data_IF_334448614593
#
_entry.id   IF_334448614593
#
_cell.length_a   1.000
_cell.length_b   1.000
_cell.length_c   1.000
_cell.angle_alpha   90.00
_cell.angle_beta   90.00
_cell.angle_gamma   90.00
#
_symmetry.space_group_name_H-M   'P 1'
#
loop_
_entity.id
_entity.type
_entity.pdbx_description
1 polymer ?
#
# COMPACT_ATOMS: atom_id res chain seq x y z
N UNK A 1 -34.01 -33.44 3.16
CA UNK A 1 -32.41 -33.93 3.68
C UNK A 1 -31.97 -32.62 4.39
N UNK A 2 -31.08 -32.65 5.47
CA UNK A 2 -31.00 -31.46 5.77
C UNK A 2 -29.77 -30.59 5.45
N UNK A 3 -29.94 -29.63 5.42
CA UNK A 3 -28.40 -28.47 5.39
C UNK A 3 -27.20 -28.92 6.41
N UNK A 4 -26.14 -28.82 6.45
CA UNK A 4 -25.37 -29.29 7.55
C UNK A 4 -24.95 -27.86 7.51
N UNK A 5 -24.87 -27.47 9.23
CA UNK A 5 -24.60 -25.64 9.79
C UNK A 5 -23.05 -25.69 9.38
N UNK A 6 -23.10 -24.18 9.33
CA UNK A 6 -21.66 -23.35 9.23
C UNK A 6 -20.79 -23.84 10.83
N UNK A 7 -19.97 -24.30 10.72
CA UNK A 7 -18.55 -24.85 11.40
C UNK A 7 -17.46 -23.56 11.29
N UNK A 8 -17.84 -22.77 12.27
CA UNK A 8 -16.72 -21.62 12.58
C UNK A 8 -15.29 -22.82 12.95
N UNK A 9 -14.65 -23.16 12.33
CA UNK A 9 -13.18 -24.07 12.48
C UNK A 9 -12.15 -22.73 13.64
N UNK A 10 -12.85 -22.43 14.69
CA UNK A 10 -11.39 -21.57 15.49
C UNK A 10 -10.13 -22.88 15.75
N UNK A 11 -9.23 -22.51 15.27
CA UNK A 11 -8.23 -23.35 15.18
C UNK A 11 -7.02 -22.81 16.01
N UNK A 12 -6.39 -23.06 17.44
CA UNK A 12 -5.68 -22.84 18.20
C UNK A 12 -4.04 -22.47 18.31
N UNK A 13 -3.72 -22.92 16.74
CA UNK A 13 -2.23 -23.22 16.81
C UNK A 13 -1.57 -22.28 15.56
N UNK A 14 -1.44 -21.11 15.51
CA UNK A 14 -1.07 -20.88 14.49
C UNK A 14 0.39 -19.83 14.68
N UNK A 15 0.79 -19.64 15.82
CA UNK A 15 1.61 -19.28 16.25
C UNK A 15 2.78 -19.90 17.19
N UNK A 16 3.13 -21.23 17.22
CA UNK A 16 4.32 -21.78 18.01
C UNK A 16 5.47 -22.21 17.36
N UNK A 17 6.13 -21.00 15.86
CA UNK A 17 7.05 -20.52 15.82
C UNK A 17 7.67 -19.77 16.62
N UNK A 18 8.43 -19.54 17.81
CA UNK A 18 9.51 -18.68 17.94
C UNK A 18 10.59 -18.38 16.33
N UNK A 19 9.88 -17.45 15.85
CA UNK A 19 10.42 -16.31 15.42
C UNK A 19 11.42 -15.29 16.06
N UNK A 20 12.41 -15.82 16.70
CA UNK A 20 13.09 -14.56 17.49
C UNK A 20 13.85 -13.42 16.43
N UNK A 21 12.93 -12.73 16.50
CA UNK A 21 12.55 -10.96 16.45
C UNK A 21 13.34 -10.83 17.13
N UNK A 22 14.49 -10.87 18.02
CA UNK A 22 15.05 -9.70 18.66
C UNK A 22 14.98 -8.72 18.68
N UNK A 23 13.65 -7.83 18.62
CA UNK A 23 13.39 -6.21 18.94
C UNK A 23 12.00 -7.05 20.14
N UNK A 24 12.96 -6.98 21.58
CA UNK A 24 12.13 -6.44 23.01
C UNK A 24 12.30 -5.22 22.86
N UNK A 25 11.35 -4.29 22.13
CA UNK A 25 11.11 -2.80 22.54
C UNK A 25 10.29 -3.06 24.14
N UNK A 26 10.96 -2.96 24.85
CA UNK A 26 10.39 -2.55 26.48
C UNK A 26 9.67 -1.40 26.00
N UNK A 27 8.19 -1.25 25.77
CA UNK A 27 7.57 -0.46 26.34
C UNK A 27 7.24 -0.33 28.19
N UNK A 28 7.63 0.84 28.85
CA UNK A 28 7.12 0.25 30.03
C UNK A 28 6.52 -0.24 30.95
N UNK A 29 5.52 -0.90 30.58
CA UNK A 29 4.32 -1.30 31.06
C UNK A 29 3.75 -2.32 30.83
N UNK A 30 4.57 -3.37 30.99
CA UNK A 30 4.85 -5.27 31.31
C UNK A 30 3.64 -6.09 30.42
N UNK A 31 2.88 -5.50 29.08
CA UNK A 31 2.03 -6.21 29.04
C UNK A 31 2.91 -6.93 27.10
N UNK A 32 3.61 -7.40 26.60
CA UNK A 32 4.31 -8.05 25.22
C UNK A 32 2.62 -7.96 24.20
N UNK A 33 2.79 -6.99 23.48
CA UNK A 33 1.58 -7.15 22.60
C UNK A 33 2.38 -7.88 21.24
N UNK A 34 2.42 -8.98 21.23
CA UNK A 34 3.11 -9.35 19.99
C UNK A 34 2.45 -8.85 18.95
N UNK A 35 3.09 -8.50 17.89
CA UNK A 35 2.41 -7.95 16.35
C UNK A 35 2.18 -9.39 15.59
N UNK A 36 2.30 -10.39 16.08
CA UNK A 36 1.55 -11.98 15.42
C UNK A 36 0.40 -12.33 15.98
N UNK A 37 0.15 -11.67 17.31
CA UNK A 37 -1.07 -11.82 18.13
C UNK A 37 -2.40 -10.60 17.72
N UNK A 38 -1.71 -9.75 17.58
CA UNK A 38 -2.65 -8.69 16.67
C UNK A 38 -2.96 -9.01 15.04
N UNK A 39 -2.33 -10.13 14.42
CA UNK A 39 -2.73 -10.24 13.57
C UNK A 39 -3.91 -11.75 13.41
N UNK A 40 -3.28 -12.51 14.43
CA UNK A 40 -3.88 -13.97 14.78
C UNK A 40 -5.42 -13.96 14.35
N UNK A 41 -6.49 -13.04 14.27
CA UNK A 41 -7.78 -13.28 14.06
C UNK A 41 -8.51 -11.94 13.59
N UNK A 42 -7.43 -11.20 12.83
CA UNK A 42 -8.02 -10.04 11.89
C UNK A 42 -7.75 -10.55 10.48
N UNK A 43 -9.16 -9.46 9.98
CA UNK A 43 -9.44 -9.85 8.37
C UNK A 43 -8.63 -8.00 7.83
N UNK A 44 -8.30 -8.50 7.24
CA UNK A 44 -6.98 -7.72 5.88
C UNK A 44 -7.65 -7.36 4.95
N UNK A 45 -7.96 -6.22 4.50
CA UNK A 45 -8.36 -5.77 3.48
C UNK A 45 -7.07 -4.97 2.79
N UNK A 46 -6.64 -5.32 0.97
CA UNK A 46 -5.30 -4.71 0.75
C UNK A 46 -5.81 -4.52 -0.37
N UNK A 47 -5.88 -3.22 -1.56
CA UNK A 47 -6.23 -2.65 -2.07
C UNK A 47 -4.39 -2.68 -2.66
N UNK A 48 -4.38 -2.71 -4.26
CA UNK A 48 -3.15 -2.69 -5.09
C UNK A 48 -2.72 -4.02 -4.70
N UNK A 49 -3.41 -4.97 -4.36
CA UNK A 49 -2.92 -6.60 -4.11
C UNK A 49 -1.91 -6.95 -5.42
N UNK A 50 -2.68 -6.55 -6.83
CA UNK A 50 -2.23 -7.15 -8.18
C UNK A 50 -1.11 -6.11 -8.07
N UNK A 51 -0.70 -5.07 -7.95
CA UNK A 51 0.78 -4.22 -8.13
C UNK A 51 2.13 -4.90 -7.04
N UNK A 52 2.85 -3.91 -7.61
CA UNK A 52 4.75 -4.45 -7.02
C UNK A 52 4.33 -5.02 -5.84
N UNK A 53 4.25 -4.32 -4.71
CA UNK A 53 4.14 -4.57 -3.45
C UNK A 53 2.82 -5.98 -2.93
N UNK A 54 1.73 -5.30 -3.70
CA UNK A 54 0.37 -6.54 -3.74
C UNK A 54 0.75 -7.91 -3.59
N UNK A 55 1.56 -7.94 -5.10
CA UNK A 55 2.20 -9.22 -5.66
C UNK A 55 2.42 -10.23 -4.97
N UNK A 56 3.27 -9.90 -3.27
CA UNK A 56 3.75 -10.02 -2.44
C UNK A 56 3.07 -11.07 -1.55
N UNK A 57 1.58 -10.42 -2.00
CA UNK A 57 0.24 -10.57 -0.87
C UNK A 57 -0.50 -11.67 -1.86
N UNK A 58 -0.75 -11.87 -2.82
CA UNK A 58 -2.29 -12.44 -3.45
C UNK A 58 -2.02 -13.27 -4.97
N UNK A 59 -0.52 -13.65 -4.95
CA UNK A 59 -0.49 -14.25 -5.87
C UNK A 59 -0.76 -16.09 -6.17
N UNK A 60 -2.52 -16.20 -5.59
CA UNK A 60 -2.67 -17.63 -6.29
C UNK A 60 -3.20 -17.61 -7.69
N UNK A 61 -3.58 -18.83 -8.51
CA UNK A 61 -3.33 -19.04 -9.43
C UNK A 61 -2.78 -18.52 -10.91
N UNK A 62 -3.00 -19.80 -11.02
CA UNK A 62 -1.88 -20.26 -12.41
C UNK A 62 -0.61 -19.70 -12.79
N UNK A 63 0.25 -20.84 -11.94
CA UNK A 63 1.81 -21.01 -12.22
C UNK A 63 3.15 -21.24 -11.22
N UNK A 64 3.99 -21.97 -11.55
CA UNK A 64 4.66 -22.40 -10.23
C UNK A 64 5.43 -21.08 -9.57
N UNK A 65 5.38 -20.02 -9.10
CA UNK A 65 5.97 -19.25 -8.58
C UNK A 65 6.75 -19.64 -7.51
N UNK A 66 7.54 -19.64 -7.37
CA UNK A 66 8.76 -20.29 -6.49
C UNK A 66 9.02 -19.52 -4.93
N UNK A 67 8.77 -18.54 -5.17
CA UNK A 67 8.20 -17.27 -4.52
C UNK A 67 6.82 -17.79 -3.11
N UNK A 68 6.18 -18.53 -3.61
CA UNK A 68 5.28 -19.30 -2.79
C UNK A 68 5.45 -20.46 -1.92
N UNK A 69 6.40 -21.21 -2.63
CA UNK A 69 6.78 -22.47 -2.38
C UNK A 69 6.82 -23.04 -0.43
N UNK A 70 7.79 -21.81 0.04
CA UNK A 70 8.25 -22.09 1.17
C UNK A 70 6.46 -21.97 2.19
N UNK A 71 5.79 -20.76 1.52
CA UNK A 71 4.08 -21.39 2.24
C UNK A 71 3.21 -22.65 2.17
N UNK A 72 3.32 -22.50 1.13
CA UNK A 72 2.79 -23.72 0.40
C UNK A 72 2.74 -25.09 1.12
N UNK A 73 4.12 -25.37 1.42
CA UNK A 73 5.07 -26.27 2.71
C UNK A 73 4.73 -26.46 3.85
N UNK A 74 5.12 -24.44 4.51
CA UNK A 74 4.44 -24.88 5.92
C UNK A 74 3.32 -24.51 6.37
N UNK A 75 2.43 -24.17 5.28
CA UNK A 75 1.04 -23.80 5.19
C UNK A 75 0.39 -23.88 4.14
N UNK A 76 -0.30 -25.20 3.85
CA UNK A 76 -1.06 -25.74 2.72
C UNK A 76 -2.20 -25.07 2.33
N UNK A 77 -3.21 -24.83 3.50
CA UNK A 77 -4.44 -23.86 3.39
C UNK A 77 -4.51 -22.85 3.63
N UNK A 78 -2.78 -21.88 3.59
CA UNK A 78 -2.56 -20.72 3.69
C UNK A 78 -3.45 -19.51 2.74
N UNK A 79 -3.48 -20.42 1.52
CA UNK A 79 -4.33 -19.61 -0.21
C UNK A 79 -6.00 -19.79 0.43
N UNK A 80 -6.40 -20.30 0.90
CA UNK A 80 -7.67 -21.13 0.90
C UNK A 80 -8.58 -19.54 2.11
N UNK A 81 -7.60 -18.78 2.84
CA UNK A 81 -7.31 -17.22 3.50
C UNK A 81 -8.04 -15.80 2.44
N UNK A 82 -7.21 -16.24 1.17
CA UNK A 82 -7.32 -15.19 0.26
C UNK A 82 -8.50 -15.31 -0.30
N UNK A 83 -9.54 -14.48 -0.15
CA UNK A 83 -10.62 -13.70 -1.22
C UNK A 83 -10.31 -12.79 -2.03
N UNK A 84 -10.07 -12.71 -3.61
CA UNK A 84 -10.07 -12.41 -4.46
C UNK A 84 -11.20 -11.25 -4.43
N UNK A 85 -11.68 -9.84 -4.46
CA UNK A 85 -12.71 -9.10 -4.70
C UNK A 85 -12.72 -8.29 -5.80
N UNK A 86 -12.98 -8.47 -6.64
CA UNK A 86 -13.03 -7.66 -8.05
C UNK A 86 -13.46 -6.16 -7.60
N UNK A 87 -12.59 -5.24 -8.36
CA UNK A 87 -12.86 -4.03 -7.82
C UNK A 87 -11.60 -3.31 -8.46
N UNK A 88 -12.18 -1.41 -8.84
CA UNK A 88 -11.33 -1.07 -9.01
C UNK A 88 -11.34 0.61 -8.59
N UNK A 89 -10.40 1.40 -7.91
CA UNK A 89 -10.40 2.67 -7.18
C UNK A 89 -11.05 3.25 -7.64
N UNK A 90 -11.11 3.66 -9.34
CA UNK A 90 -11.18 4.34 -9.93
C UNK A 90 -12.22 4.78 -10.35
N UNK A 91 -13.16 3.97 -9.54
CA UNK A 91 -14.71 3.54 -9.43
C UNK A 91 -15.67 4.55 -8.64
N UNK A 92 -16.61 4.85 -8.67
CA UNK A 92 -17.46 5.03 -7.17
C UNK A 92 -18.06 3.70 -6.47
N UNK A 93 -17.58 3.41 -5.10
CA UNK A 93 -17.85 2.65 -4.63
C UNK A 93 -16.34 1.65 -4.16
N UNK A 94 -15.15 1.84 -4.81
CA UNK A 94 -13.71 1.15 -5.72
C UNK A 94 -14.65 -0.10 -6.74
N UNK A 95 -15.74 0.18 -7.23
CA UNK A 95 -16.25 -0.58 -8.16
C UNK A 95 -16.52 -2.16 -7.82
N UNK A 96 -16.42 -2.29 -6.63
CA UNK A 96 -17.47 -3.52 -5.94
C UNK A 96 -18.68 -3.60 -5.91
N UNK A 97 -18.76 -5.15 -5.78
CA UNK A 97 -20.13 -6.32 -5.74
C UNK A 97 -20.96 -4.70 -4.45
N UNK A 98 -22.06 -5.12 -4.09
CA UNK A 98 -22.85 -4.43 -2.75
C UNK A 98 -22.24 -5.52 -1.91
N UNK A 99 -22.59 -7.05 -2.38
CA UNK A 99 -22.23 -8.03 -1.49
C UNK A 99 -20.82 -8.09 -0.68
N UNK A 100 -19.98 -8.07 -2.07
CA UNK A 100 -18.72 -7.27 -1.25
C UNK A 100 -18.20 -6.56 -0.22
N UNK A 101 -18.91 -5.63 -0.24
CA UNK A 101 -18.61 -4.25 0.17
C UNK A 101 -19.66 -4.34 1.60
N UNK A 102 -20.65 -5.16 1.73
CA UNK A 102 -21.56 -5.41 3.16
C UNK A 102 -19.55 -6.43 3.35
N UNK A 103 -19.67 -7.49 3.34
CA UNK A 103 -18.41 -8.47 3.76
C UNK A 103 -17.68 -7.44 4.29
N UNK A 104 -16.97 -6.24 3.40
CA UNK A 104 -15.53 -5.49 3.94
C UNK A 104 -16.06 -4.91 5.31
N UNK A 105 -17.42 -3.97 4.76
CA UNK A 105 -17.83 -3.06 6.19
C UNK A 105 -18.11 -4.31 7.75
N UNK A 106 -18.69 -5.91 7.08
CA UNK A 106 -18.57 -6.35 8.69
C UNK A 106 -17.46 -7.40 9.19
N UNK A 107 -16.61 -7.53 8.48
CA UNK A 107 -15.35 -8.32 8.59
C UNK A 107 -14.25 -8.22 8.79
N UNK A 108 -13.78 -6.80 7.63
CA UNK A 108 -12.38 -6.28 8.00
C UNK A 108 -12.09 -5.30 9.46
N UNK A 109 -10.60 -5.53 9.61
CA UNK A 109 -10.15 -5.30 10.81
C UNK A 109 -8.88 -3.72 10.36
N UNK A 110 -8.32 -4.59 9.36
CA UNK A 110 -7.30 -3.67 8.75
C UNK A 110 -7.21 -3.54 7.65
N UNK A 111 -6.55 -2.14 7.26
CA UNK A 111 -6.90 -1.47 5.59
C UNK A 111 -5.66 -1.22 5.49
N UNK A 112 -4.72 -1.77 4.07
CA UNK A 112 -3.83 -1.62 3.41
C UNK A 112 -4.27 -0.70 1.93
N UNK A 113 -3.68 0.60 1.88
CA UNK A 113 -4.04 0.98 1.21
C UNK A 113 -2.33 1.43 0.38
N UNK A 114 -2.66 0.46 -0.95
CA UNK A 114 -1.29 0.81 -1.37
C UNK A 114 -1.82 0.91 -3.67
N UNK A 115 -3.26 0.58 -3.58
CA UNK A 115 -3.51 0.98 -5.22
C UNK A 115 -3.08 2.46 -5.24
N UNK A 116 -2.22 2.21 -6.90
CA UNK A 116 -1.80 3.83 -7.21
C UNK A 116 -1.35 3.56 -8.42
N UNK A 117 -1.71 4.61 -9.27
CA UNK A 117 -0.68 4.67 -10.72
C UNK A 117 0.57 5.47 -10.07
N UNK A 118 1.83 4.76 -10.23
CA UNK A 118 3.06 4.83 -10.54
C UNK A 118 4.04 5.57 -11.48
N UNK A 119 3.29 5.95 -12.45
CA UNK A 119 3.57 6.26 -14.21
C UNK A 119 3.92 7.53 -13.72
N UNK A 120 5.09 8.37 -13.88
CA UNK A 120 5.51 9.47 -13.65
C UNK A 120 5.03 10.42 -14.60
N UNK A 121 4.51 9.70 -16.05
CA UNK A 121 4.03 10.29 -17.49
C UNK A 121 2.40 10.15 -17.54
N UNK A 122 2.11 9.43 -16.69
CA UNK A 122 0.63 9.84 -16.26
C UNK A 122 -0.30 10.93 -16.69
N UNK A 123 -1.42 11.18 -17.56
CA UNK A 123 -2.19 12.30 -17.55
C UNK A 123 -2.84 12.60 -15.89
N UNK A 124 -2.54 13.96 -15.89
CA UNK A 124 -3.02 14.73 -14.61
C UNK A 124 -4.59 13.98 -14.02
N UNK A 125 -5.46 14.22 -14.79
CA UNK A 125 -7.10 13.65 -14.40
C UNK A 125 -6.85 12.21 -14.20
N UNK A 126 -6.42 11.12 -14.60
CA UNK A 126 -5.84 9.68 -14.79
C UNK A 126 -5.30 10.04 -13.22
N UNK A 127 -4.04 10.53 -13.19
CA UNK A 127 -3.43 10.54 -11.54
C UNK A 127 -4.13 10.53 -10.78
N UNK A 128 -4.87 11.86 -10.54
CA UNK A 128 -6.26 12.35 -9.77
C UNK A 128 -7.21 11.86 -9.14
N UNK A 129 -8.10 10.73 -10.66
CA UNK A 129 -8.65 9.77 -10.23
C UNK A 129 -8.35 8.33 -9.27
N UNK A 130 -7.35 7.99 -9.78
CA UNK A 130 -6.77 6.37 -9.14
C UNK A 130 -5.93 7.51 -7.83
N UNK A 131 -4.74 8.04 -7.71
CA UNK A 131 -4.07 8.25 -6.59
C UNK A 131 -4.78 9.05 -5.13
N UNK A 132 -5.47 10.29 -5.92
CA UNK A 132 -6.34 11.65 -4.90
C UNK A 132 -7.67 10.94 -4.84
N UNK A 133 -8.47 10.81 -5.51
CA UNK A 133 -9.80 10.48 -5.85
C UNK A 133 -10.15 8.54 -5.18
N UNK A 134 -9.31 8.00 -5.54
CA UNK A 134 -9.17 6.58 -4.71
C UNK A 134 -8.48 6.63 -3.83
N UNK A 135 -7.83 7.42 -3.36
CA UNK A 135 -7.48 7.52 -2.06
C UNK A 135 -9.05 7.83 -0.80
N UNK A 136 -9.95 8.74 -1.20
CA UNK A 136 -10.56 9.31 -0.82
C UNK A 136 -11.78 8.45 -0.62
N UNK A 137 -12.66 7.64 -1.99
CA UNK A 137 -13.57 6.57 -1.92
C UNK A 137 -12.76 5.20 -0.82
N UNK A 138 -11.47 5.18 -0.55
CA UNK A 138 -11.22 3.77 0.07
C UNK A 138 -11.27 4.29 1.75
N UNK A 139 -10.82 5.62 2.14
CA UNK A 139 -11.52 6.12 3.32
C UNK A 139 -12.96 6.82 3.95
N UNK A 140 -13.46 7.11 2.95
CA UNK A 140 -15.25 6.52 3.02
C UNK A 140 -15.78 5.86 3.13
N UNK A 141 -14.59 4.30 2.79
CA UNK A 141 -15.45 2.75 3.11
C UNK A 141 -15.05 2.61 4.42
N UNK A 142 -13.50 3.29 4.90
CA UNK A 142 -12.76 2.59 5.71
C UNK A 142 -13.76 3.14 7.36
N UNK A 143 -14.35 4.56 7.06
CA UNK A 143 -15.36 5.11 7.88
C UNK A 143 -16.65 4.16 8.61
N UNK A 144 -16.93 3.09 6.96
CA UNK A 144 -18.04 2.23 7.51
C UNK A 144 -17.98 0.92 7.81
N UNK A 145 -16.20 0.31 7.83
CA UNK A 145 -16.37 -0.89 8.97
C UNK A 145 -16.55 -0.91 10.10
N UNK A 146 -16.90 -1.36 10.39
CA UNK A 146 -17.32 -1.68 11.99
C UNK A 146 -16.57 -1.77 13.15
N UNK A 147 -15.41 -2.60 12.67
CA UNK A 147 -14.49 -3.01 13.66
C UNK A 147 -13.15 -2.94 13.20
N UNK A 148 -12.85 -1.14 12.01
CA UNK A 148 -11.55 -0.89 12.25
C UNK A 148 -10.28 -0.62 13.06
N UNK A 149 -9.06 -1.43 12.82
CA UNK A 149 -8.44 -1.01 13.74
C UNK A 149 -7.46 0.04 12.99
N UNK A 150 -6.90 -0.47 12.03
CA UNK A 150 -5.78 -0.06 11.79
C UNK A 150 -6.46 0.58 9.84
N UNK A 151 -5.90 1.90 9.31
CA UNK A 151 -6.02 2.12 8.22
C UNK A 151 -4.15 2.41 7.48
N UNK A 152 -3.66 1.84 6.63
CA UNK A 152 -2.09 2.59 6.57
C UNK A 152 -2.03 2.78 5.03
N UNK A 153 -2.37 4.23 4.52
CA UNK A 153 -1.96 4.62 3.48
C UNK A 153 -0.42 4.27 3.25
N UNK A 154 -0.12 3.93 2.13
CA UNK A 154 1.72 3.74 1.33
C UNK A 154 1.59 4.94 0.59
N UNK A 155 2.31 5.79 0.95
CA UNK A 155 2.56 7.21 0.26
C UNK A 155 4.24 6.59 -0.32
N UNK A 156 4.67 7.92 -0.84
CA UNK A 156 6.14 7.91 -1.24
C UNK A 156 6.78 8.98 -0.56
N UNK A 157 8.13 8.75 -0.18
CA UNK A 157 9.14 9.55 0.25
C UNK A 157 9.39 10.98 -0.47
N UNK A 158 8.49 10.67 -1.88
CA UNK A 158 9.02 11.94 -2.67
C UNK A 158 7.44 12.97 -3.00
N UNK A 159 6.45 12.79 -2.18
CA UNK A 159 5.33 12.92 -2.37
C UNK A 159 5.84 14.83 -2.17
N UNK A 160 6.20 15.40 -0.93
CA UNK A 160 6.49 16.78 -1.22
C UNK A 160 8.03 17.21 -1.27
N UNK A 161 8.41 16.45 -2.54
CA UNK A 161 9.36 16.82 -3.52
C UNK A 161 10.09 18.22 -4.00
N UNK A 162 8.41 19.40 -3.67
CA UNK A 162 8.26 20.58 -4.04
C UNK A 162 9.60 21.05 -3.04
N UNK A 163 9.71 20.88 -1.81
CA UNK A 163 10.28 21.12 -0.14
C UNK A 163 12.13 20.59 -0.69
N UNK A 164 12.53 21.71 0.21
CA UNK A 164 13.96 21.02 0.43
C UNK A 164 14.87 20.34 1.56
N UNK A 165 13.46 20.61 3.22
CA UNK A 165 13.22 19.56 4.23
C UNK A 165 12.12 19.30 4.66
N UNK A 166 11.81 17.80 4.64
CA UNK A 166 10.93 17.40 5.32
C UNK A 166 10.73 16.76 6.34
N UNK A 167 9.77 16.91 7.08
CA UNK A 167 9.60 16.22 8.68
C UNK A 167 8.69 15.55 8.34
N UNK A 168 8.58 14.40 9.84
CA UNK A 168 7.33 13.07 9.71
C UNK A 168 5.69 14.16 9.93
N UNK A 169 5.95 14.79 9.21
CA UNK A 169 4.18 15.38 9.00
C UNK A 169 3.58 15.36 7.89
N UNK A 170 2.39 15.62 7.50
CA UNK A 170 1.31 15.37 6.39
C UNK A 170 1.70 17.34 5.96
N UNK A 171 1.69 17.45 5.37
CA UNK A 171 2.02 18.77 4.50
C UNK A 171 0.42 19.39 3.57
N UNK A 172 0.20 20.64 4.07
CA UNK A 172 -0.63 21.13 3.02
C UNK A 172 -0.52 21.30 1.63
N UNK A 173 -1.10 20.57 0.53
CA UNK A 173 -0.17 20.35 -1.01
C UNK A 173 -0.90 22.08 -1.70
N UNK A 174 -0.29 22.01 -2.48
CA UNK A 174 -0.14 23.30 -3.20
C UNK A 174 -1.78 23.55 -3.65
N UNK A 175 -2.93 23.20 -3.59
CA UNK A 175 -4.27 23.38 -3.94
C UNK A 175 -4.97 22.02 -3.47
N UNK A 176 -6.44 22.60 -2.99
CA UNK A 176 -7.09 21.72 -2.00
C UNK A 176 -7.53 20.32 -3.07
N UNK A 177 -7.48 19.46 -2.73
CA UNK A 177 -8.06 17.98 -3.12
C UNK A 177 -9.31 17.83 -3.61
N UNK A 178 -10.56 18.27 -2.86
CA UNK A 178 -12.04 18.74 -3.51
C UNK A 178 -12.01 19.47 -4.60
N UNK A 179 -11.05 21.10 -4.79
CA UNK A 179 -10.94 21.88 -5.70
C UNK A 179 -10.62 20.95 -7.19
N UNK A 180 -9.63 20.45 -7.09
CA UNK A 180 -8.67 19.87 -8.20
C UNK A 180 -9.79 18.68 -8.90
N UNK A 181 -9.97 17.73 -7.50
CA UNK A 181 -11.45 16.38 -8.35
C UNK A 181 -12.30 17.48 -8.68
N UNK A 182 -13.23 18.24 -8.19
CA UNK A 182 -13.75 19.08 -9.34
C UNK A 182 -13.79 19.22 -10.50
N UNK A 183 -12.27 20.12 -10.91
CA UNK A 183 -11.90 20.42 -11.78
C UNK A 183 -11.80 19.77 -12.71
N UNK A 184 -11.52 18.23 -12.58
CA UNK A 184 -10.87 17.43 -13.42
C UNK A 184 -12.65 16.58 -13.78
N UNK A 185 -13.26 16.39 -12.90
CA UNK A 185 -15.11 16.21 -13.40
C UNK A 185 -15.77 16.52 -14.29
N UNK A 186 -15.70 18.04 -14.22
CA UNK A 186 -16.37 19.55 -15.11
C UNK A 186 -15.62 19.45 -16.38
N UNK A 187 -13.80 19.57 -16.34
CA UNK A 187 -13.24 20.58 -17.57
C UNK A 187 -13.41 19.29 -18.47
N UNK A 188 -13.19 19.05 -19.97
CA UNK A 188 -12.55 18.36 -20.56
C UNK A 188 -11.04 18.25 -20.32
N UNK A 189 -10.60 17.12 -21.20
CA UNK A 189 -9.75 16.37 -20.89
C UNK A 189 -8.25 17.90 -21.12
N UNK A 190 -8.74 18.41 -22.46
CA UNK A 190 -7.82 19.17 -23.33
C UNK A 190 -7.35 20.54 -22.46
N UNK A 191 -8.54 21.00 -21.62
CA UNK A 191 -8.20 22.09 -20.18
C UNK A 191 -7.31 21.63 -19.09
N UNK A 192 -7.74 20.19 -18.94
CA UNK A 192 -6.75 20.03 -17.77
C UNK A 192 -5.54 19.78 -18.09
N UNK A 193 -5.43 19.76 -19.59
CA UNK A 193 -3.95 19.33 -20.15
C UNK A 193 -3.17 20.75 -20.26
N UNK A 194 -3.74 21.70 -20.55
CA UNK A 194 -3.25 23.20 -20.18
C UNK A 194 -3.21 23.61 -19.27
N UNK A 195 -3.90 23.46 -18.12
CA UNK A 195 -3.92 23.61 -16.55
C UNK A 195 -2.59 22.85 -15.59
N UNK A 196 -2.85 21.73 -16.15
CA UNK A 196 -2.36 20.81 -15.64
C UNK A 196 -0.32 21.12 -14.88
N UNK A 197 0.44 21.88 -16.27
CA UNK A 197 1.56 22.43 -15.48
C UNK A 197 1.82 23.59 -14.81
N UNK A 198 0.55 24.10 -13.98
CA UNK A 198 0.49 24.91 -13.36
C UNK A 198 -0.33 24.84 -12.12
N UNK A 199 -1.02 23.97 -12.11
CA UNK A 199 -1.31 23.02 -11.27
C UNK A 199 -0.25 22.27 -10.37
N UNK A 200 0.65 21.60 -11.08
CA UNK A 200 2.08 20.60 -10.74
C UNK A 200 2.70 21.74 -9.60
N UNK A 201 2.80 23.22 -9.98
CA UNK A 201 3.43 23.90 -9.65
C UNK A 201 5.12 23.35 -9.68
N UNK A 202 5.66 23.09 -8.60
CA UNK A 202 6.96 22.75 -8.31
C UNK A 202 6.91 21.10 -8.10
N UNK A 203 6.05 20.22 -8.25
CA UNK A 203 6.36 19.35 -8.69
C UNK A 203 6.81 18.27 -9.43
N UNK A 204 7.91 17.30 -9.34
CA UNK A 204 8.25 16.95 -10.86
C UNK A 204 7.73 16.40 -11.64
N UNK A 205 6.53 16.14 -11.18
CA UNK A 205 5.41 14.69 -11.95
C UNK A 205 3.94 14.83 -11.06
N UNK A 206 3.16 14.34 -12.07
CA UNK A 206 1.67 13.71 -11.62
C UNK A 206 1.68 12.51 -10.34
N UNK A 207 3.00 11.95 -10.06
CA UNK A 207 2.89 11.11 -9.26
C UNK A 207 3.40 11.60 -8.06
N UNK A 208 4.19 12.50 -7.69
CA UNK A 208 4.40 12.99 -6.81
C UNK A 208 3.35 13.95 -6.04
N UNK A 209 3.01 14.65 -7.17
CA UNK A 209 1.67 15.35 -6.76
C UNK A 209 0.44 15.03 -6.45
N UNK A 210 -0.04 14.08 -7.12
CA UNK A 210 -0.97 13.43 -6.19
C UNK A 210 -0.95 12.43 -5.36
N UNK A 211 0.46 12.52 -4.68
CA UNK A 211 0.42 11.05 -3.58
C UNK A 211 0.57 12.27 -2.50
N UNK A 212 0.72 13.92 -2.45
CA UNK A 212 0.79 14.88 -1.53
C UNK A 212 -0.54 14.86 -1.46
N UNK A 213 -1.60 15.15 -2.40
CA UNK A 213 -2.78 15.00 -2.37
C UNK A 213 -3.53 14.04 -1.26
N UNK A 214 -2.73 13.32 -1.58
CA UNK A 214 -3.54 11.69 -1.04
C UNK A 214 -3.41 11.68 0.78
N UNK A 215 -2.10 12.32 0.76
CA UNK A 215 -1.79 12.53 2.17
C UNK A 215 -2.39 13.17 2.51
N UNK A 216 -2.91 13.89 2.57
CA UNK A 216 -3.73 15.40 2.56
C UNK A 216 -5.11 14.79 3.03
N UNK A 217 -6.11 13.94 2.15
CA UNK A 217 -7.27 13.02 2.67
C UNK A 217 -7.15 12.47 3.40
N UNK A 218 -5.69 11.61 3.70
CA UNK A 218 -5.88 11.05 5.06
C UNK A 218 -5.50 11.64 6.02
N UNK A 219 -5.25 12.43 6.39
CA UNK A 219 -4.97 13.90 7.41
C UNK A 219 -6.25 14.31 7.83
N UNK A 220 -7.29 14.61 6.82
CA UNK A 220 -8.73 15.29 6.93
C UNK A 220 -9.86 14.01 7.71
N UNK A 221 -9.22 12.99 7.33
CA UNK A 221 -10.33 11.80 7.91
C UNK A 221 -9.09 10.88 8.97
N UNK A 222 -8.62 11.62 9.33
CA UNK A 222 -7.66 11.05 10.75
C UNK A 222 -8.09 11.04 12.10
N UNK A 223 -9.47 12.00 12.28
CA UNK A 223 -10.04 11.95 13.47
C UNK A 223 -11.12 11.02 13.48
N UNK A 224 -11.39 10.19 12.18
CA UNK A 224 -12.39 9.44 12.25
C UNK A 224 -11.68 7.70 11.98
N UNK A 225 -11.02 8.26 11.66
CA UNK A 225 -10.02 6.89 11.22
C UNK A 225 -8.49 6.77 11.59
N UNK A 226 -7.85 5.40 12.36
CA UNK A 226 -7.25 5.19 13.05
C UNK A 226 -5.90 4.93 11.82
N UNK A 227 -5.64 6.18 11.61
CA UNK A 227 -4.99 6.42 10.43
C UNK A 227 -2.83 6.47 9.92
N UNK A 228 -2.66 5.75 9.38
CA UNK A 228 -0.94 6.05 9.43
C UNK A 228 -0.74 5.96 7.95
N UNK A 229 0.73 7.03 7.51
CA UNK A 229 1.03 7.13 6.30
C UNK A 229 2.46 6.94 6.44
N UNK A 230 2.61 5.39 5.25
CA UNK A 230 4.57 5.27 5.36
C UNK A 230 4.57 5.75 4.06
N UNK A 231 6.01 6.15 4.16
CA UNK A 231 6.26 6.95 2.78
C UNK A 231 7.91 5.92 2.07
N UNK A 232 7.74 5.15 1.62
CA UNK A 232 8.92 4.27 0.53
C UNK A 232 9.61 4.96 -0.06
N UNK A 233 10.74 4.82 -0.01
CA UNK A 233 11.53 5.48 -1.14
C UNK A 233 11.94 4.80 -2.55
N UNK A 234 12.41 4.39 -3.36
CA UNK A 234 12.58 3.52 -4.23
C UNK A 234 12.96 2.25 -4.16
N UNK A 235 11.81 1.31 -4.38
CA UNK A 235 11.42 -0.13 -3.91
C UNK A 235 12.04 -0.47 -4.84
N UNK A 236 13.27 -1.41 -4.36
CA UNK A 236 14.32 -2.68 -5.22
C UNK A 236 13.85 -4.20 -4.37
N UNK A 237 14.47 -4.73 -4.85
CA UNK A 237 14.85 -6.61 -4.74
C UNK A 237 14.73 -6.43 -3.34
N UNK A 238 14.09 -8.12 -2.73
CA UNK A 238 14.54 -8.37 -1.11
C UNK A 238 15.54 -8.60 -1.12
N UNK A 239 16.15 -8.33 0.10
CA UNK A 239 16.91 -8.57 1.04
C UNK A 239 16.73 -9.33 1.36
N UNK A 240 16.00 -9.98 1.87
CA UNK A 240 16.01 -11.82 2.60
C UNK A 240 14.85 -12.58 2.29
N UNK A 241 13.65 -11.73 2.54
CA UNK A 241 12.24 -12.72 2.36
C UNK A 241 11.65 -11.71 0.83
N UNK A 242 11.35 -13.03 0.09
CA UNK A 242 11.45 -14.91 0.33
C UNK A 242 12.33 -15.45 0.10
N UNK A 243 13.48 -14.73 -0.87
CA UNK A 243 14.96 -14.83 -0.80
C UNK A 243 15.84 -13.67 -1.16
N UNK A 244 17.00 -13.38 -1.40
CA UNK A 244 17.84 -12.41 -1.66
C UNK A 244 17.09 -12.51 -3.30
N UNK A 245 17.30 -10.98 -3.64
CA UNK A 245 17.58 -11.02 -4.91
C UNK A 245 15.61 -11.02 -5.69
N UNK A 246 14.75 -11.77 -4.65
CA UNK A 246 13.73 -11.30 -5.36
C UNK A 246 12.95 -10.24 -5.69
N UNK A 247 12.18 -10.11 -7.10
CA UNK A 247 11.46 -9.13 -7.47
C UNK A 247 10.58 -8.98 -8.52
N UNK A 248 9.76 -8.57 -8.83
CA UNK A 248 8.47 -9.18 -9.62
C UNK A 248 8.26 -8.27 -10.40
N UNK A 249 8.93 -6.55 -10.73
CA UNK A 249 8.76 -6.59 -12.28
C UNK A 249 10.25 -5.90 -12.19
N UNK A 250 10.50 -5.64 -13.14
CA UNK A 250 11.68 -5.41 -13.82
C UNK A 250 11.84 -3.32 -14.22
N UNK A 251 10.64 -3.20 -13.49
CA UNK A 251 10.36 -1.40 -13.77
C UNK A 251 11.49 -0.57 -13.21
N UNK A 252 11.61 0.73 -13.70
CA UNK A 252 12.89 1.36 -13.47
C UNK A 252 14.60 1.21 -13.26
N UNK A 253 14.61 1.36 -11.70
CA UNK A 253 16.02 1.13 -11.60
C UNK A 253 16.43 -0.84 -11.23
N UNK A 254 15.28 -1.29 -11.06
CA UNK A 254 15.39 -3.13 -10.98
C UNK A 254 15.89 -2.99 -12.25
N UNK A 255 15.12 -2.80 -13.11
CA UNK A 255 15.43 -3.16 -14.88
C UNK A 255 16.77 -2.77 -14.71
N UNK A 256 17.58 -1.58 -14.68
CA UNK A 256 18.34 -1.13 -15.17
C UNK A 256 19.71 -2.18 -13.81
N UNK A 257 19.69 -2.62 -12.67
CA UNK A 257 20.22 -3.37 -12.24
C UNK A 257 20.26 -4.56 -11.96
N UNK A 258 19.09 -4.88 -13.21
CA UNK A 258 19.02 -6.44 -13.34
C UNK A 258 20.03 -6.54 -15.09
N UNK A 259 20.25 -5.72 -15.83
CA UNK A 259 20.68 -5.55 -16.89
C UNK A 259 22.18 -5.35 -16.55
N UNK A 260 22.98 -4.47 -15.94
CA UNK A 260 24.27 -4.32 -15.26
C UNK A 260 24.30 -6.16 -14.38
N UNK A 261 23.72 -6.35 -13.94
CA UNK A 261 23.92 -7.93 -13.31
C UNK A 261 23.96 -9.32 -14.28
N UNK A 262 23.43 -8.36 -15.61
CA UNK A 262 23.87 -9.29 -17.13
C UNK A 262 24.80 -9.13 -17.70
N UNK A 263 24.96 -8.36 -17.56
CA UNK A 263 26.42 -7.22 -18.63
C UNK A 263 26.01 -6.70 -19.76
N UNK A 264 24.70 -6.77 -19.93
CA UNK A 264 24.40 -6.09 -21.32
C UNK A 264 24.50 -4.43 -20.79
N UNK A 265 24.32 -3.92 -19.81
CA UNK A 265 24.32 -2.24 -19.23
C UNK A 265 25.35 -2.42 -19.15
N UNK A 266 27.06 -1.88 -19.04
CA UNK A 266 28.23 -1.98 -18.50
C UNK A 266 28.73 -0.54 -17.74
N UNK A 267 27.96 0.61 -17.86
CA UNK A 267 28.14 1.68 -17.89
C UNK A 267 26.96 2.84 -17.21
N UNK A 268 26.74 3.68 -16.36
CA UNK A 268 25.26 4.34 -16.49
C UNK A 268 25.83 5.28 -16.26
N UNK A 269 25.71 6.59 -17.06
CA UNK A 269 25.72 8.32 -17.04
C UNK A 269 25.02 8.41 -15.31
N UNK A 270 25.83 8.91 -14.16
CA UNK A 270 25.12 9.86 -13.27
C UNK A 270 26.10 10.90 -12.69
N UNK A 271 25.35 11.59 -11.84
CA UNK A 271 25.93 12.90 -11.14
C UNK A 271 26.30 12.38 -10.19
N UNK A 272 27.47 12.47 -9.44
CA UNK A 272 28.39 11.75 -8.26
C UNK A 272 27.58 12.43 -7.21
N UNK A 273 27.01 14.14 -7.54
CA UNK A 273 26.30 14.15 -6.18
C UNK A 273 25.04 13.75 -5.25
N UNK A 274 24.68 12.96 -6.61
CA UNK A 274 22.96 12.77 -6.15
C UNK A 274 23.33 11.42 -5.53
N UNK A 275 22.26 11.31 -4.36
CA UNK A 275 22.22 10.24 -3.60
C UNK A 275 20.73 9.62 -3.92
N UNK A 276 21.15 8.04 -4.18
CA UNK A 276 20.13 7.28 -4.87
C UNK A 276 19.59 6.60 -3.53
N UNK A 277 18.46 6.67 -3.21
CA UNK A 277 17.77 6.10 -1.79
C UNK A 277 17.22 4.89 -2.44
N UNK A 278 17.43 3.95 -2.19
CA UNK A 278 17.09 2.66 -2.40
C UNK A 278 16.54 1.82 -1.45
N UNK A 279 15.39 1.19 -1.07
CA UNK A 279 14.75 0.45 -0.17
C UNK A 279 14.73 -1.15 -0.45
N UNK A 280 14.66 -2.24 -0.01
CA UNK A 280 14.20 -3.81 0.19
C UNK A 280 12.72 -3.88 -0.08
N UNK A 281 12.19 -4.54 -0.63
CA UNK A 281 10.87 -4.55 -0.83
C UNK A 281 10.36 -5.26 0.17
N UNK A 282 10.99 -6.53 1.57
CA UNK A 282 10.46 -6.79 2.58
C UNK A 282 10.63 -5.94 3.88
N UNK A 283 11.56 -5.20 4.06
CA UNK A 283 11.53 -3.92 4.64
C UNK A 283 10.58 -3.02 4.70
N UNK A 284 10.12 -2.80 3.34
CA UNK A 284 8.69 -1.86 3.61
C UNK A 284 7.15 -2.69 3.67
N UNK A 285 7.72 -4.17 3.46
CA UNK A 285 6.42 -4.98 3.61
C UNK A 285 6.73 -5.25 5.28
N UNK A 286 7.58 -5.47 6.15
CA UNK A 286 7.71 -5.30 7.30
C UNK A 286 7.18 -4.20 7.76
N UNK A 287 7.68 -2.63 7.35
CA UNK A 287 7.21 -1.67 7.75
C UNK A 287 5.53 -1.08 8.14
N UNK A 288 5.07 -1.61 7.12
CA UNK A 288 3.42 -1.11 6.66
C UNK A 288 2.76 -2.42 7.83
N UNK A 289 3.43 -3.83 7.62
CA UNK A 289 2.59 -4.66 9.17
C UNK A 289 2.85 -4.20 10.56
N UNK A 290 4.00 -3.99 10.45
CA UNK A 290 4.52 -3.09 12.07
C UNK A 290 3.51 -1.28 12.08
N UNK A 291 3.21 -0.49 11.50
CA UNK A 291 2.76 0.59 11.47
C UNK A 291 1.31 -0.25 11.35
N UNK A 292 0.69 -0.74 10.80
CA UNK A 292 -0.54 -0.94 11.11
C UNK A 292 -1.06 -1.21 12.40
N UNK A 293 0.37 -2.18 13.18
CA UNK A 293 0.26 -3.02 14.15
C UNK A 293 0.18 -1.51 15.59
N UNK A 294 1.48 -0.69 15.12
CA UNK A 294 1.60 0.53 15.77
C UNK A 294 -0.03 1.53 16.19
N UNK A 295 -0.26 1.19 15.06
CA UNK A 295 -1.43 2.55 14.82
C UNK A 295 -3.09 2.06 15.84
N UNK A 296 -3.04 0.73 15.81
CA UNK A 296 -4.21 -0.28 16.48
C UNK A 296 -3.29 0.36 18.27
N UNK A 297 -2.44 0.29 18.71
CA UNK A 297 -2.54 -0.19 19.82
C UNK A 297 -1.54 1.19 20.69
N UNK A 298 -1.61 2.26 19.72
CA UNK A 298 -0.91 3.39 20.40
C UNK A 298 -1.26 5.03 19.80
N UNK A 299 -2.73 4.47 19.78
CA UNK A 299 -3.65 5.71 19.47
C UNK A 299 -4.90 6.03 20.40
#
# INVERSE_FOLDING_TARGET
>A
MGVPENKLFTNKNVFQQEVKFDYNLHDGDGATHSISKFYENSNIFITGATGFLGRRWSRSFSGPAMVFNKIREKNPDAFEKVKAISGDVSFPNLGISEVDRQILIDSVNIVFHSAATVKFNEDLKNAVILNTLGTRRVTQLCKEIKHLKSFVHVSTAFSNSDKETIEETVYKPPCDPDDIINCIEILPKEAIDVLAKKLLGKHPNTYTFTKAMAEYIVLENSATIPSAVVRPSIITAAWKEPYPGWVDNVSGITGIFMECGRGTIKTIICDESCRMDLIPVDIVVNTLITAAWHTATNM
#
